data_IF_870510158395
#
_entry.id   IF_870510158395
#
_cell.length_a   1.000
_cell.length_b   1.000
_cell.length_c   1.000
_cell.angle_alpha   90.00
_cell.angle_beta   90.00
_cell.angle_gamma   90.00
#
_symmetry.space_group_name_H-M   'P 1'
#
loop_
_entity.id
_entity.type
_entity.pdbx_description
1 polymer ?
#
# COMPACT_ATOMS: atom_id res chain seq x y z
N UNK A 1 16.74 19.79 -6.88
CA UNK A 1 15.66 18.98 -7.43
C UNK A 1 14.86 18.70 -6.15
N UNK A 2 13.87 18.77 -5.68
CA UNK A 2 13.20 18.46 -3.93
C UNK A 2 12.68 17.08 -4.35
N UNK A 3 13.63 15.83 -3.62
CA UNK A 3 12.98 14.63 -3.66
C UNK A 3 12.66 14.63 -2.06
N UNK A 4 11.15 14.67 -2.47
CA UNK A 4 9.98 14.69 -1.58
C UNK A 4 10.52 13.16 -0.52
N UNK A 5 10.53 13.45 0.57
CA UNK A 5 11.29 12.44 1.96
C UNK A 5 9.94 11.44 1.28
N UNK A 6 10.00 10.00 1.66
CA UNK A 6 9.04 8.76 1.19
C UNK A 6 8.22 8.92 2.17
N UNK A 7 8.23 9.34 3.77
CA UNK A 7 7.32 9.70 4.52
C UNK A 7 6.36 10.76 4.27
N UNK A 8 6.80 11.98 3.25
CA UNK A 8 5.99 12.73 3.01
C UNK A 8 5.10 12.50 1.75
N UNK A 9 5.57 11.55 1.26
CA UNK A 9 4.74 10.82 -0.18
C UNK A 9 3.16 10.15 0.62
N UNK A 10 2.44 10.68 -0.56
CA UNK A 10 1.27 9.91 0.13
C UNK A 10 0.69 8.96 -0.65
N UNK A 11 1.53 8.21 -1.51
CA UNK A 11 1.17 6.84 -1.92
C UNK A 11 2.81 6.57 -2.42
N UNK A 12 2.99 5.32 -2.48
CA UNK A 12 4.09 4.69 -3.16
C UNK A 12 3.66 3.29 -4.05
N UNK A 13 4.90 2.77 -4.91
CA UNK A 13 4.87 1.45 -5.39
C UNK A 13 5.35 0.10 -4.32
N UNK A 14 4.58 -0.96 -4.78
CA UNK A 14 4.41 -2.18 -4.07
C UNK A 14 6.02 -2.40 -3.59
N UNK A 15 7.06 -1.91 -4.71
CA UNK A 15 8.52 -2.29 -4.50
C UNK A 15 8.84 -1.43 -3.39
N UNK A 16 8.60 0.08 -3.15
CA UNK A 16 9.03 0.88 -2.02
C UNK A 16 8.09 0.32 -0.96
N UNK A 17 7.31 0.41 -1.12
CA UNK A 17 5.97 -0.34 0.37
C UNK A 17 7.29 -1.68 1.08
N UNK A 18 7.88 -2.78 0.03
CA UNK A 18 7.89 -3.86 0.85
C UNK A 18 9.89 -3.32 1.13
N UNK A 19 10.43 -2.40 0.54
CA UNK A 19 11.77 -2.12 0.98
C UNK A 19 11.38 -1.25 1.93
N UNK A 20 10.81 0.03 2.05
CA UNK A 20 10.12 0.62 3.55
C UNK A 20 9.61 -0.09 4.78
N UNK A 21 9.08 -1.47 4.78
CA UNK A 21 8.67 -2.22 5.57
C UNK A 21 9.71 -3.66 5.95
N UNK A 22 10.50 -3.45 5.16
CA UNK A 22 11.88 -4.62 5.60
C UNK A 22 11.21 -6.22 4.99
N UNK A 23 10.08 -6.36 3.90
CA UNK A 23 9.56 -7.81 3.85
C UNK A 23 9.44 -7.77 2.37
N UNK A 24 9.07 -8.82 2.34
CA UNK A 24 8.73 -9.68 0.87
C UNK A 24 7.37 -8.52 -0.20
N UNK A 25 7.80 -8.53 -1.22
CA UNK A 25 6.65 -7.75 -2.09
C UNK A 25 5.26 -9.00 -1.91
N UNK A 26 5.29 -10.19 -1.96
CA UNK A 26 4.65 -11.28 -1.52
C UNK A 26 3.45 -11.10 -0.24
N UNK A 27 4.25 -10.54 0.74
CA UNK A 27 3.78 -10.19 2.07
C UNK A 27 3.24 -8.94 1.90
N UNK A 28 3.17 -7.89 1.06
CA UNK A 28 2.65 -6.88 0.90
C UNK A 28 1.25 -7.35 -0.31
N UNK A 29 1.73 -8.12 -0.95
CA UNK A 29 0.32 -8.70 -1.83
C UNK A 29 -0.44 -9.12 -0.73
N UNK A 30 -0.21 -10.18 0.22
CA UNK A 30 -1.27 -10.67 1.08
C UNK A 30 -1.85 -9.54 1.99
N UNK A 31 -1.10 -8.66 2.63
CA UNK A 31 -1.36 -7.63 3.69
C UNK A 31 -2.91 -7.07 2.82
N UNK A 32 -2.73 -6.98 1.03
CA UNK A 32 -3.45 -6.54 0.38
C UNK A 32 -4.91 -7.15 0.28
N UNK A 33 -4.25 -8.36 0.14
CA UNK A 33 -5.67 -9.74 -0.19
C UNK A 33 -6.30 -9.64 1.20
N UNK A 34 -5.20 -9.20 2.16
CA UNK A 34 -5.87 -9.49 3.75
C UNK A 34 -7.02 -8.48 3.85
N UNK A 35 -6.72 -7.08 3.27
CA UNK A 35 -7.31 -5.63 3.76
C UNK A 35 -6.31 -5.42 4.72
N UNK A 36 -5.34 -5.49 5.11
CA UNK A 36 -4.35 -5.25 5.94
C UNK A 36 -3.91 -3.56 5.66
N UNK A 37 -3.60 -3.19 4.24
CA UNK A 37 -3.17 -2.04 3.74
C UNK A 37 -3.77 -1.30 2.91
N UNK A 38 -3.91 -0.29 2.57
CA UNK A 38 -4.87 0.56 1.62
C UNK A 38 -3.82 0.32 0.49
N UNK A 39 -4.85 0.42 -0.88
CA UNK A 39 -4.28 0.47 -2.13
C UNK A 39 -4.73 1.22 -3.24
N UNK A 40 -4.69 1.90 -3.67
CA UNK A 40 -5.12 3.00 -4.95
C UNK A 40 -4.95 2.30 -6.08
N UNK A 41 -5.83 1.91 -7.11
CA UNK A 41 -5.54 2.02 -8.42
C UNK A 41 -5.12 3.18 -9.05
N UNK A 42 -4.28 3.58 -9.73
CA UNK A 42 -4.18 5.01 -10.28
C UNK A 42 -3.64 4.25 -11.94
N UNK A 43 -5.66 5.17 -12.29
CA UNK A 43 -5.60 4.95 -13.73
C UNK A 43 -4.83 5.85 -14.74
N UNK A 44 -4.21 6.55 -14.44
CA UNK A 44 -3.25 7.27 -15.21
C UNK A 44 -2.35 5.74 -16.36
N UNK A 45 -1.68 5.01 -15.38
CA UNK A 45 -0.57 4.45 -15.73
C UNK A 45 -1.23 2.81 -15.22
N UNK A 46 -2.21 2.59 -15.02
CA UNK A 46 -2.97 0.88 -14.18
C UNK A 46 -1.92 0.48 -13.24
N UNK A 47 -0.91 0.94 -12.38
CA UNK A 47 -0.35 0.56 -11.45
C UNK A 47 -0.65 0.76 -10.34
N UNK A 48 -0.78 -0.53 -9.72
CA UNK A 48 -1.32 -0.21 -8.12
C UNK A 48 -0.77 0.25 -7.04
N UNK A 49 -1.03 1.48 -6.42
CA UNK A 49 0.07 2.11 -5.43
C UNK A 49 -0.92 2.07 -4.20
N UNK A 50 0.36 1.77 -3.25
CA UNK A 50 -0.20 1.59 -1.58
C UNK A 50 0.13 3.33 -0.87
N UNK A 51 -1.06 3.27 -0.08
CA UNK A 51 -1.05 4.13 0.92
C UNK A 51 -0.33 4.39 2.23
N UNK A 52 1.09 5.19 1.95
CA UNK A 52 1.72 5.57 3.04
C UNK A 52 1.28 5.28 4.38
N UNK A 53 0.75 6.02 4.31
CA UNK A 53 -0.67 6.04 6.02
C UNK A 53 -1.01 4.90 6.92
N UNK A 54 -1.44 3.94 5.59
CA UNK A 54 -1.93 2.89 6.33
C UNK A 54 -0.86 1.29 6.13
N UNK A 55 0.46 1.62 5.50
CA UNK A 55 1.20 0.87 5.59
C UNK A 55 2.37 1.53 6.80
N UNK A 56 2.39 2.72 7.22
CA UNK A 56 3.32 2.94 8.80
C UNK A 56 2.39 2.60 9.89
N UNK A 57 0.89 3.07 9.66
CA UNK A 57 0.12 2.53 10.83
C UNK A 57 0.52 1.17 11.11
N UNK A 58 0.25 -0.05 10.04
CA UNK A 58 0.43 -1.10 10.28
C UNK A 58 1.89 -1.77 11.09
N UNK A 59 2.86 -0.84 10.11
CA UNK A 59 4.36 -1.08 11.09
C UNK A 59 4.39 -0.61 12.56
N UNK A 60 3.45 0.47 12.87
CA UNK A 60 3.91 0.98 14.09
C UNK A 60 2.53 0.14 14.90
N UNK A 61 1.93 -0.84 14.58
CA UNK A 61 1.18 -1.70 15.72
C UNK A 61 -0.30 -1.18 16.27
N UNK A 62 -0.66 -0.27 15.76
CA UNK A 62 -2.22 -0.01 16.03
C UNK A 62 -3.21 -0.96 15.00
N UNK A 63 -3.41 -1.99 15.93
CA UNK A 63 -4.52 -2.91 15.01
C UNK A 63 -5.72 -2.26 15.78
N UNK A 64 -6.36 -1.37 14.68
CA UNK A 64 -7.51 -1.36 14.25
C UNK A 64 -8.33 -1.20 13.12
N UNK A 65 -8.87 -2.75 12.77
CA UNK A 65 -9.40 -2.84 11.68
C UNK A 65 -10.82 -2.52 11.29
N UNK A 66 -11.28 -1.46 10.11
CA UNK A 66 -12.52 -1.88 9.59
C UNK A 66 -12.39 -2.49 8.48
N UNK A 67 -13.55 -3.31 8.03
CA UNK A 67 -13.67 -4.06 7.22
C UNK A 67 -13.46 -3.14 5.64
N UNK A 68 -12.13 -3.43 4.70
CA UNK A 68 -11.81 -2.91 3.24
C UNK A 68 -12.69 -3.58 2.57
N UNK A 69 -13.70 -3.44 1.46
CA UNK A 69 -14.02 -4.17 0.86
C UNK A 69 -12.87 -4.02 -0.21
N UNK A 70 -12.75 -5.18 -1.07
CA UNK A 70 -11.70 -5.02 -1.79
C UNK A 70 -11.95 -4.50 -3.27
N UNK A 71 -11.49 -3.35 -3.74
CA UNK A 71 -12.07 -2.68 -5.02
C UNK A 71 -11.97 -3.70 -5.83
N UNK A 72 -13.21 -3.96 -6.74
CA UNK A 72 -13.20 -4.49 -7.72
C UNK A 72 -12.31 -4.87 -8.90
N UNK A 73 -12.07 -6.32 -8.92
CA UNK A 73 -10.83 -6.06 -10.26
C UNK A 73 -11.87 -6.45 -11.62
N UNK A 74 -11.61 -5.34 -12.18
CA UNK A 74 -12.18 -5.33 -13.76
C UNK A 74 -11.53 -6.94 -13.89
N UNK A 75 -12.26 -7.36 -14.15
CA UNK A 75 -11.79 -8.79 -15.10
C UNK A 75 -12.12 -8.40 -17.08
N UNK A 76 -11.13 -8.61 -17.74
CA UNK A 76 -11.82 -8.82 -19.25
C UNK A 76 -11.26 -10.12 -19.36
#
# INVERSE_FOLDING_TARGET
>A
MSDIPFRDRVLCSINEAAAAAGVSRSKIYQWLASGKIRAVKVDDDGRTKIVIASLLKLAEGSHENPPVTPVAARQA
#
